data_IF_284676843574
#
_entry.id   IF_284676843574
#
_cell.length_a   1.000
_cell.length_b   1.000
_cell.length_c   1.000
_cell.angle_alpha   90.00
_cell.angle_beta   90.00
_cell.angle_gamma   90.00
#
_symmetry.space_group_name_H-M   'P 1'
#
loop_
_entity.id
_entity.type
_entity.pdbx_description
1 polymer ?
#
# COMPACT_ATOMS: atom_id res chain seq x y z
N UNK A 1 28.84 17.14 -25.54
CA UNK A 1 28.61 17.88 -26.69
C UNK A 1 27.59 16.32 -27.57
N UNK A 2 26.51 16.40 -26.76
CA UNK A 2 25.57 15.17 -27.84
C UNK A 2 25.20 15.55 -28.76
N UNK A 3 25.64 14.55 -29.82
CA UNK A 3 24.95 14.97 -31.19
C UNK A 3 23.39 14.53 -31.19
N UNK A 4 22.89 15.46 -31.35
CA UNK A 4 21.21 15.89 -31.48
C UNK A 4 21.37 15.04 -32.97
N UNK A 5 21.32 13.73 -33.01
CA UNK A 5 20.71 13.35 -34.54
C UNK A 5 19.02 13.96 -34.36
N UNK A 6 19.44 14.94 -35.46
CA UNK A 6 18.02 15.57 -36.68
C UNK A 6 16.79 13.88 -37.00
N UNK A 7 16.85 13.04 -36.17
CA UNK A 7 15.77 12.80 -37.24
C UNK A 7 14.60 13.01 -37.17
N UNK A 8 13.57 12.46 -37.82
CA UNK A 8 12.06 13.05 -38.24
C UNK A 8 11.76 11.60 -36.61
N UNK A 9 11.01 12.24 -35.71
CA UNK A 9 10.27 11.17 -34.61
C UNK A 9 8.61 11.19 -34.52
N UNK A 10 8.17 9.83 -34.11
CA UNK A 10 6.91 10.04 -34.01
C UNK A 10 6.60 9.66 -33.00
N UNK A 11 5.14 10.40 -32.68
CA UNK A 11 4.41 10.41 -31.56
C UNK A 11 3.28 9.90 -31.59
N UNK A 12 2.71 9.47 -30.42
CA UNK A 12 1.42 8.68 -30.07
C UNK A 12 0.57 9.51 -29.25
N UNK A 13 -0.81 9.79 -29.03
CA UNK A 13 -1.59 10.21 -28.21
C UNK A 13 -2.84 9.59 -28.09
N UNK A 14 -3.49 9.33 -27.27
CA UNK A 14 -2.65 8.85 -25.79
C UNK A 14 -1.89 7.91 -25.93
N UNK A 15 -0.79 7.45 -24.98
CA UNK A 15 -0.10 6.41 -24.81
C UNK A 15 -0.02 5.69 -24.11
N UNK A 16 -1.37 5.67 -23.65
CA UNK A 16 -1.85 4.87 -22.34
C UNK A 16 -3.75 4.26 -22.67
N UNK A 17 -4.56 3.68 -23.26
CA UNK A 17 -5.61 3.49 -23.21
C UNK A 17 -6.52 2.20 -22.77
N UNK A 18 -7.91 2.36 -21.83
CA UNK A 18 -8.47 1.37 -21.35
C UNK A 18 -9.60 1.50 -22.05
N UNK A 19 -10.37 0.29 -22.46
CA UNK A 19 -11.37 -0.59 -23.18
C UNK A 19 -11.94 -1.24 -22.54
N UNK A 20 -13.66 -1.32 -22.37
CA UNK A 20 -14.19 -2.43 -22.44
C UNK A 20 -13.94 -3.24 -23.45
N UNK A 21 -14.32 -4.33 -23.30
CA UNK A 21 -14.97 -5.61 -24.51
C UNK A 21 -16.08 -4.55 -25.81
N UNK A 22 -15.92 -4.48 -26.77
CA UNK A 22 -16.58 -3.70 -27.82
C UNK A 22 -16.63 -2.42 -27.94
N UNK A 23 -16.01 -1.77 -26.52
CA UNK A 23 -15.49 -0.48 -26.53
C UNK A 23 -14.34 0.02 -28.03
N UNK A 24 -14.47 1.11 -28.56
CA UNK A 24 -13.78 1.75 -29.69
C UNK A 24 -13.06 2.74 -29.01
N UNK A 25 -12.05 3.10 -28.95
CA UNK A 25 -10.94 4.42 -28.64
C UNK A 25 -10.03 4.94 -29.90
N UNK A 26 -10.44 5.66 -30.70
CA UNK A 26 -8.98 6.75 -31.12
C UNK A 26 -8.03 7.03 -30.27
N UNK A 27 -6.83 6.61 -30.97
CA UNK A 27 -5.30 6.76 -30.70
C UNK A 27 -4.91 7.84 -32.45
N UNK A 28 -4.24 8.71 -32.14
CA UNK A 28 -3.49 9.64 -33.28
C UNK A 28 -2.38 9.39 -32.93
N UNK A 29 -1.55 8.94 -34.51
CA UNK A 29 -0.45 8.90 -34.53
C UNK A 29 0.00 9.99 -35.09
N UNK A 30 1.33 10.57 -35.08
CA UNK A 30 1.38 12.39 -35.48
C UNK A 30 2.97 12.58 -35.59
N UNK A 31 3.41 12.97 -36.64
CA UNK A 31 5.17 13.80 -36.44
C UNK A 31 4.74 15.53 -36.14
N UNK A 32 5.54 15.66 -35.72
CA UNK A 32 6.00 16.89 -35.92
C UNK A 32 7.05 17.79 -36.74
N UNK A 33 7.78 16.91 -37.18
CA UNK A 33 8.90 16.97 -38.22
C UNK A 33 8.11 16.94 -39.47
N UNK A 34 9.05 17.86 -40.81
CA UNK A 34 8.53 17.83 -42.10
C UNK A 34 8.80 16.13 -42.45
N UNK A 35 7.49 15.63 -43.34
CA UNK A 35 8.11 14.46 -43.83
C UNK A 35 8.47 14.32 -45.23
N UNK A 36 9.42 13.60 -45.61
CA UNK A 36 9.81 14.51 -47.42
C UNK A 36 9.11 13.32 -48.19
N UNK A 37 7.89 12.87 -47.46
CA UNK A 37 7.23 11.32 -48.72
C UNK A 37 6.50 10.73 -47.60
N UNK A 38 5.09 10.66 -47.95
CA UNK A 38 4.45 9.75 -47.23
C UNK A 38 5.11 8.38 -46.69
N UNK A 39 4.32 8.18 -45.65
CA UNK A 39 5.00 6.84 -44.82
C UNK A 39 3.67 5.98 -44.74
N UNK A 40 3.80 4.61 -45.22
CA UNK A 40 2.97 3.61 -44.70
C UNK A 40 3.50 2.87 -43.57
N UNK A 41 2.88 3.09 -42.25
CA UNK A 41 2.52 2.21 -40.89
C UNK A 41 2.12 0.92 -40.97
N UNK A 42 2.16 0.00 -40.58
CA UNK A 42 1.90 -1.49 -40.37
C UNK A 42 2.26 -1.25 -38.86
N UNK A 43 0.91 -1.61 -38.39
CA UNK A 43 0.63 -2.32 -36.66
C UNK A 43 1.20 -3.62 -36.73
N UNK A 44 1.33 -3.71 -35.67
CA UNK A 44 1.46 -5.14 -35.20
C UNK A 44 0.06 -5.80 -34.32
N UNK A 45 -0.40 -7.45 -35.33
CA UNK A 45 -1.38 -7.38 -34.85
C UNK A 45 -1.36 -7.96 -33.04
N UNK A 46 -2.79 -8.40 -32.15
CA UNK A 46 -2.54 -8.57 -30.99
C UNK A 46 -3.73 -9.10 -31.01
N UNK A 47 -4.26 -10.60 -30.09
CA UNK A 47 -5.14 -11.31 -30.10
C UNK A 47 -6.15 -10.68 -29.38
N UNK A 48 -5.93 -9.68 -28.55
CA UNK A 48 -7.08 -8.52 -27.67
C UNK A 48 -7.22 -7.37 -27.62
N UNK A 49 -7.27 -7.16 -28.97
CA UNK A 49 -7.70 -6.36 -29.61
C UNK A 49 -7.43 -5.79 -30.82
N UNK A 50 -7.87 -4.77 -31.57
CA UNK A 50 -7.66 -4.96 -32.77
C UNK A 50 -7.61 -3.46 -33.42
N UNK A 51 -6.74 -3.51 -34.03
CA UNK A 51 -6.61 -1.63 -34.57
C UNK A 51 -6.84 -1.51 -36.08
N UNK A 52 -8.17 -0.34 -36.30
CA UNK A 52 -8.49 -0.18 -37.83
C UNK A 52 -8.03 0.99 -37.84
N UNK A 53 -7.66 1.56 -39.29
CA UNK A 53 -7.00 0.57 -39.88
C UNK A 53 -5.43 -0.12 -39.89
N UNK A 54 -5.52 -1.06 -39.89
CA UNK A 54 -3.90 -2.05 -39.74
C UNK A 54 -2.75 -1.62 -40.04
N UNK A 55 -3.22 -0.77 -41.98
CA UNK A 55 -2.39 -0.13 -42.40
C UNK A 55 -2.68 0.85 -42.68
N UNK A 56 -2.06 2.19 -42.10
CA UNK A 56 -2.21 3.76 -42.10
C UNK A 56 -1.21 4.69 -43.18
N UNK A 57 -1.41 5.58 -42.90
CA UNK A 57 -0.27 6.29 -44.11
C UNK A 57 -0.38 7.48 -43.70
N UNK A 58 0.85 8.27 -43.38
CA UNK A 58 0.84 9.47 -42.50
C UNK A 58 1.33 10.23 -43.90
N UNK A 59 0.47 11.11 -43.89
CA UNK A 59 0.69 12.28 -45.43
C UNK A 59 1.62 13.15 -44.95
N UNK A 60 2.22 13.77 -46.12
CA UNK A 60 3.21 14.41 -45.82
C UNK A 60 2.53 16.20 -45.26
N UNK A 61 1.24 16.64 -45.36
CA UNK A 61 0.75 17.33 -45.71
C UNK A 61 -0.14 17.39 -43.99
N UNK A 62 -0.95 16.35 -43.47
CA UNK A 62 -1.16 16.46 -42.43
C UNK A 62 -0.70 15.62 -41.18
N UNK A 63 0.57 14.76 -41.48
CA UNK A 63 1.61 14.26 -40.64
C UNK A 63 0.86 13.65 -39.55
N UNK A 64 -0.54 13.28 -39.41
CA UNK A 64 -1.01 12.42 -38.42
C UNK A 64 -2.07 11.51 -38.93
N UNK A 65 -2.27 10.44 -38.43
CA UNK A 65 -3.23 9.25 -38.59
C UNK A 65 -3.94 9.07 -37.46
N UNK A 66 -5.70 8.80 -37.61
CA UNK A 66 -6.25 7.92 -36.47
C UNK A 66 -6.58 6.51 -36.82
N UNK A 67 -5.85 5.89 -35.47
CA UNK A 67 -6.36 4.96 -35.49
C UNK A 67 -7.65 4.25 -34.90
N UNK A 68 -8.76 3.51 -35.08
CA UNK A 68 -9.58 3.00 -33.28
C UNK A 68 -9.18 1.39 -33.31
N UNK A 69 -9.07 1.87 -31.74
CA UNK A 69 -8.41 0.20 -30.80
C UNK A 69 -9.91 0.00 -30.91
N UNK A 70 -10.20 -1.49 -31.28
CA UNK A 70 -11.34 -1.95 -30.57
C UNK A 70 -11.08 -3.08 -29.79
N UNK A 71 -11.77 -3.42 -28.48
CA UNK A 71 -11.12 -4.23 -27.50
C UNK A 71 -12.41 -5.59 -27.41
N UNK A 72 -11.16 -6.92 -27.87
CA UNK A 72 -11.87 -8.11 -28.31
C UNK A 72 -11.66 -9.01 -26.93
N UNK A 73 -10.13 -9.39 -26.40
CA UNK A 73 -10.64 -9.94 -25.31
C UNK A 73 -10.02 -9.31 -24.09
N UNK A 74 -10.47 -9.57 -22.76
CA UNK A 74 -9.99 -9.40 -21.57
C UNK A 74 -8.38 -9.27 -21.63
N UNK A 75 -7.36 -8.19 -21.18
CA UNK A 75 -6.64 -8.45 -21.31
C UNK A 75 -5.36 -7.19 -19.96
N UNK A 76 -5.23 -7.59 -19.14
CA UNK A 76 -4.38 -6.38 -17.92
C UNK A 76 -2.98 -6.29 -18.72
N UNK A 77 -2.05 -6.30 -20.06
CA UNK A 77 -1.73 -5.28 -20.81
C UNK A 77 -1.73 -6.07 -22.21
N UNK A 78 -1.42 -5.44 -22.75
CA UNK A 78 -0.79 -5.52 -24.52
C UNK A 78 -0.65 -3.75 -24.97
N UNK A 79 0.63 -4.51 -25.78
CA UNK A 79 1.32 -3.17 -26.19
C UNK A 79 0.68 -3.26 -28.02
N UNK A 80 0.25 -1.95 -28.58
CA UNK A 80 0.43 -1.82 -29.45
C UNK A 80 1.43 -1.13 -30.56
N UNK A 81 2.19 -2.22 -31.01
CA UNK A 81 3.34 -1.28 -31.13
C UNK A 81 3.67 -1.23 -33.05
N UNK A 82 4.41 -0.83 -33.83
CA UNK A 82 4.66 -0.59 -35.29
C UNK A 82 5.85 -1.70 -35.90
N UNK A 83 4.86 -2.71 -36.47
CA UNK A 83 6.07 -4.16 -37.08
C UNK A 83 6.49 -3.44 -38.12
N UNK A 84 6.09 -2.41 -39.09
CA UNK A 84 6.92 -2.01 -40.50
C UNK A 84 6.43 -1.05 -41.20
N UNK A 85 7.18 -0.12 -41.17
CA UNK A 85 7.63 1.45 -42.08
C UNK A 85 8.39 1.14 -43.24
N UNK A 86 7.06 1.51 -44.13
CA UNK A 86 7.72 2.02 -45.40
C UNK A 86 7.82 3.40 -46.26
N UNK A 87 8.30 4.45 -46.88
CA UNK A 87 8.21 5.32 -47.36
C UNK A 87 7.87 4.89 -48.94
N UNK A 88 7.00 5.55 -49.49
CA UNK A 88 6.75 5.97 -51.00
C UNK A 88 7.55 6.20 -51.83
N UNK A 89 8.51 7.12 -51.52
CA UNK A 89 9.62 7.47 -52.23
C UNK A 89 11.02 6.55 -52.64
N UNK A 90 10.97 5.51 -51.00
CA UNK A 90 12.57 4.78 -51.27
C UNK A 90 11.63 3.75 -50.50
N UNK A 91 11.34 2.86 -51.37
CA UNK A 91 11.09 1.33 -50.53
C UNK A 91 12.21 0.95 -49.84
N UNK A 92 12.03 0.86 -48.80
CA UNK A 92 13.03 0.31 -47.66
C UNK A 92 13.91 1.19 -46.90
N UNK A 93 13.83 2.10 -46.73
CA UNK A 93 14.00 3.42 -45.80
C UNK A 93 13.13 3.84 -45.13
N UNK A 94 13.10 3.78 -43.65
CA UNK A 94 11.83 4.59 -43.05
C UNK A 94 12.21 5.53 -42.76
N UNK A 95 11.47 7.19 -42.75
CA UNK A 95 12.27 8.25 -41.55
C UNK A 95 12.60 8.42 -40.84
N UNK A 96 11.78 7.66 -39.84
CA UNK A 96 11.67 7.36 -38.51
C UNK A 96 12.84 7.20 -37.82
N UNK A 97 13.71 7.43 -36.68
CA UNK A 97 14.49 7.07 -35.73
C UNK A 97 14.39 5.68 -34.97
N UNK A 98 13.34 6.68 -34.16
CA UNK A 98 12.72 6.10 -33.11
C UNK A 98 11.46 5.19 -32.73
N UNK A 99 11.27 3.98 -33.61
CA UNK A 99 9.92 3.96 -33.79
C UNK A 99 9.78 2.61 -32.52
N UNK A 100 10.77 2.18 -32.06
CA UNK A 100 10.80 1.58 -30.54
C UNK A 100 9.51 2.49 -29.15
N UNK A 101 9.66 4.07 -29.48
CA UNK A 101 9.14 5.19 -28.57
C UNK A 101 7.49 5.45 -29.54
N UNK A 102 6.76 4.76 -30.30
CA UNK A 102 5.88 4.85 -30.50
C UNK A 102 4.85 3.58 -30.75
N UNK A 103 4.66 3.63 -29.21
CA UNK A 103 3.34 2.65 -28.62
C UNK A 103 2.66 3.30 -28.19
N UNK A 104 1.08 2.03 -28.08
CA UNK A 104 -0.07 2.21 -27.42
C UNK A 104 -0.05 1.22 -26.13
N UNK A 105 0.52 1.53 -25.04
CA UNK A 105 -0.50 0.46 -24.07
C UNK A 105 -2.02 0.10 -23.65
N UNK A 106 -2.79 -0.62 -24.28
CA UNK A 106 -3.79 -1.32 -24.34
C UNK A 106 -4.33 -2.32 -23.24
N UNK A 107 -5.27 -1.79 -22.56
CA UNK A 107 -5.79 -2.31 -21.26
C UNK A 107 -7.21 -2.71 -21.50
N UNK A 108 -7.77 -3.85 -21.67
CA UNK A 108 -9.18 -4.46 -21.91
C UNK A 108 -9.69 -5.19 -20.63
N UNK A 109 -10.69 -3.54 -20.12
CA UNK A 109 -11.55 -4.24 -19.00
C UNK A 109 -12.74 -5.32 -19.05
N UNK A 110 -13.36 -5.85 -17.89
CA UNK A 110 -14.50 -6.61 -18.00
C UNK A 110 -15.50 -5.27 -17.94
N UNK A 111 -15.45 -4.23 -17.14
CA UNK A 111 -16.35 -3.28 -16.88
C UNK A 111 -16.03 -1.84 -16.13
N UNK A 112 -16.18 -0.76 -16.89
CA UNK A 112 -15.80 0.50 -16.41
C UNK A 112 -15.86 0.87 -15.17
N UNK A 113 -17.18 0.37 -14.27
CA UNK A 113 -18.13 0.62 -13.14
C UNK A 113 -16.61 0.12 -11.96
N UNK A 114 -16.17 -1.42 -12.22
CA UNK A 114 -15.25 -2.37 -11.45
C UNK A 114 -13.93 -1.41 -11.72
N UNK A 115 -13.19 -0.72 -12.57
CA UNK A 115 -12.43 0.53 -12.57
C UNK A 115 -12.64 1.43 -11.65
N UNK A 116 -14.19 1.96 -11.82
CA UNK A 116 -14.17 3.00 -10.57
C UNK A 116 -13.91 2.47 -9.35
N UNK A 117 -14.69 1.75 -9.22
CA UNK A 117 -14.77 0.73 -7.67
C UNK A 117 -13.40 0.99 -6.92
N UNK A 118 -12.57 -0.17 -7.64
CA UNK A 118 -11.23 -0.15 -7.95
C UNK A 118 -10.54 1.29 -7.35
N UNK A 119 -10.28 2.72 -8.12
CA UNK A 119 -10.23 3.86 -7.27
C UNK A 119 -10.91 4.06 -6.64
N UNK A 120 -12.25 3.59 -5.89
CA UNK A 120 -12.50 4.25 -4.67
C UNK A 120 -12.16 3.70 -3.90
N UNK A 121 -12.02 2.23 -3.90
CA UNK A 121 -11.72 1.42 -2.54
C UNK A 121 -10.28 1.94 -2.43
N UNK A 122 -9.86 1.73 -3.28
CA UNK A 122 -8.31 2.70 -3.42
C UNK A 122 -7.96 3.68 -1.72
N UNK A 123 -8.66 4.89 -2.50
CA UNK A 123 -8.58 6.10 -1.81
C UNK A 123 -9.38 5.57 -0.58
N UNK A 124 -10.32 4.86 -0.22
CA UNK A 124 -10.65 4.73 1.08
C UNK A 124 -10.31 3.96 2.39
N UNK A 125 -9.44 2.89 1.34
CA UNK A 125 -8.15 2.22 2.63
C UNK A 125 -6.84 3.59 2.90
N UNK A 126 -6.44 4.54 1.78
CA UNK A 126 -5.30 5.21 2.07
C UNK A 126 -5.75 6.30 3.14
N UNK A 127 -7.43 6.48 3.24
CA UNK A 127 -7.79 7.75 4.12
C UNK A 127 -7.78 7.00 5.66
N UNK A 128 -8.36 6.04 5.28
CA UNK A 128 -8.76 5.01 6.92
C UNK A 128 -7.38 4.90 7.44
N UNK A 129 -6.19 4.68 6.67
CA UNK A 129 -5.25 4.26 7.26
C UNK A 129 -4.09 5.39 7.93
N UNK A 130 -4.57 6.60 7.10
CA UNK A 130 -3.79 8.08 7.22
C UNK A 130 -4.29 8.41 8.42
N UNK A 131 -5.91 8.62 8.62
CA UNK A 131 -6.12 8.59 9.55
C UNK A 131 -5.86 8.27 10.94
N UNK A 132 -5.60 7.08 11.18
CA UNK A 132 -5.15 6.61 12.13
C UNK A 132 -3.61 6.90 12.76
N UNK A 133 -2.77 7.56 11.62
CA UNK A 133 -1.79 8.55 12.14
C UNK A 133 -1.76 9.92 13.20
N UNK A 134 -2.77 10.59 12.95
CA UNK A 134 -3.14 11.42 13.11
C UNK A 134 -3.20 11.91 15.06
N UNK A 135 -4.46 10.78 15.35
CA UNK A 135 -4.62 10.90 16.78
C UNK A 135 -3.31 10.94 18.15
N UNK A 136 -2.66 9.88 17.56
CA UNK A 136 -1.01 10.31 18.10
C UNK A 136 0.14 11.79 18.15
N UNK A 137 -0.09 12.00 17.03
CA UNK A 137 0.19 13.04 16.75
C UNK A 137 -0.14 14.45 17.20
N UNK A 138 -1.03 14.31 17.00
CA UNK A 138 -2.23 15.52 17.69
C UNK A 138 -2.15 14.88 18.84
N UNK A 139 -2.12 14.00 19.81
CA UNK A 139 -2.20 13.89 21.55
C UNK A 139 -1.03 14.07 22.19
N UNK A 140 0.76 14.18 21.03
CA UNK A 140 1.89 14.85 21.95
C UNK A 140 1.48 15.71 21.23
N UNK A 141 1.18 16.77 20.43
CA UNK A 141 1.15 18.29 20.56
C UNK A 141 0.41 18.81 21.38
N UNK A 142 -0.55 18.53 21.75
CA UNK A 142 -1.78 19.17 22.76
C UNK A 142 -0.92 18.78 24.03
N UNK A 143 -0.40 17.85 24.56
CA UNK A 143 0.62 17.16 25.69
C UNK A 143 1.75 18.11 25.90
N UNK A 144 2.36 18.42 24.98
CA UNK A 144 3.97 18.57 24.28
C UNK A 144 4.93 17.27 25.66
N UNK A 145 4.57 16.42 25.00
CA UNK A 145 5.23 15.27 25.84
C UNK A 145 4.87 14.22 25.25
N UNK A 146 5.85 13.39 25.22
CA UNK A 146 5.71 11.86 24.19
C UNK A 146 6.03 10.64 25.22
N UNK A 147 6.14 11.39 26.94
CA UNK A 147 5.40 10.22 27.43
C UNK A 147 4.30 9.02 27.48
N UNK A 148 4.94 7.65 27.29
CA UNK A 148 3.87 6.69 26.90
C UNK A 148 4.24 6.27 25.39
N UNK A 149 4.29 7.17 24.39
CA UNK A 149 4.97 6.62 23.30
C UNK A 149 6.22 5.27 22.89
N UNK A 150 5.79 4.35 22.37
CA UNK A 150 6.85 3.49 22.32
C UNK A 150 7.83 3.60 21.10
N UNK A 151 8.86 3.81 21.43
CA UNK A 151 9.81 4.44 20.70
C UNK A 151 10.82 3.25 19.80
N UNK A 152 10.36 1.86 20.12
CA UNK A 152 10.66 0.59 19.32
C UNK A 152 9.66 0.45 18.26
N UNK A 153 8.46 1.43 18.73
CA UNK A 153 7.22 0.86 17.88
C UNK A 153 7.37 1.89 16.52
N UNK A 154 7.83 3.19 17.00
CA UNK A 154 8.58 4.52 16.04
C UNK A 154 9.16 3.53 15.24
N UNK A 155 10.90 3.60 15.65
CA UNK A 155 11.60 3.05 14.60
C UNK A 155 11.41 2.34 13.79
N UNK A 156 10.97 1.26 13.85
CA UNK A 156 10.31 0.30 13.20
C UNK A 156 9.28 0.72 12.40
N UNK A 157 8.50 1.69 12.27
CA UNK A 157 7.43 2.19 11.35
C UNK A 157 8.10 3.15 10.76
N UNK A 158 9.05 3.80 10.81
CA UNK A 158 10.41 4.74 10.13
C UNK A 158 10.95 3.82 9.08
N UNK A 159 11.68 2.89 9.43
CA UNK A 159 12.08 1.77 8.09
C UNK A 159 11.06 1.25 7.72
N UNK A 160 9.98 0.55 7.90
CA UNK A 160 9.32 -0.13 7.08
C UNK A 160 8.54 1.16 6.18
N UNK A 161 8.05 2.24 6.68
CA UNK A 161 7.72 3.28 5.83
C UNK A 161 8.92 3.78 4.92
N UNK A 162 9.77 4.19 5.25
CA UNK A 162 11.37 4.18 4.33
C UNK A 162 11.15 3.11 2.92
N UNK A 163 11.28 1.56 3.42
CA UNK A 163 11.33 0.90 2.73
C UNK A 163 10.01 0.58 1.55
N UNK A 164 9.08 0.69 2.35
CA UNK A 164 8.00 0.62 1.33
C UNK A 164 7.48 2.16 0.43
N UNK A 165 8.00 3.06 1.34
CA UNK A 165 7.53 4.30 -0.02
C UNK A 165 9.14 4.32 -0.85
N UNK A 166 10.35 3.83 -0.71
CA UNK A 166 11.27 3.33 -2.07
C UNK A 166 10.81 2.37 -2.57
N UNK A 167 9.84 1.65 -2.61
CA UNK A 167 9.44 0.37 -2.96
C UNK A 167 8.35 1.26 -3.91
N UNK A 168 7.15 1.96 -3.37
CA UNK A 168 6.06 2.07 -4.18
C UNK A 168 6.41 3.22 -5.30
N UNK A 169 7.53 4.26 -5.00
CA UNK A 169 7.73 5.56 -5.71
C UNK A 169 8.68 4.61 -6.48
N UNK A 170 9.37 4.00 -6.74
CA UNK A 170 10.44 3.35 -7.80
C UNK A 170 9.17 2.49 -8.56
N UNK A 171 8.40 1.35 -7.82
CA UNK A 171 7.72 0.40 -9.15
C UNK A 171 6.77 1.56 -9.53
N UNK A 172 6.44 3.07 -9.29
CA UNK A 172 5.12 3.94 -10.10
C UNK A 172 6.10 4.66 -11.12
N UNK A 173 7.00 5.39 -10.64
CA UNK A 173 7.43 6.39 -11.56
C UNK A 173 8.82 6.11 -12.49
N UNK A 174 9.68 4.66 -11.69
CA UNK A 174 10.92 4.38 -12.70
C UNK A 174 10.39 3.55 -14.21
N UNK A 175 10.47 3.62 -15.43
CA UNK A 175 9.96 3.29 -16.30
C UNK A 175 11.05 1.89 -16.64
N UNK A 176 12.24 2.01 -16.56
CA UNK A 176 13.46 1.04 -16.49
C UNK A 176 13.02 -0.44 -15.41
N UNK A 177 12.28 -0.08 -14.23
CA UNK A 177 12.02 -0.84 -13.21
C UNK A 177 10.62 -1.28 -14.02
N UNK A 178 9.84 -1.21 -14.09
CA UNK A 178 7.86 -1.41 -14.61
C UNK A 178 8.86 -2.48 -16.28
N UNK A 179 9.49 -2.22 -16.93
CA UNK A 179 9.78 -2.85 -18.22
C UNK A 179 10.12 -4.10 -17.87
N UNK A 180 11.26 -3.89 -16.78
CA UNK A 180 11.57 -5.37 -16.17
C UNK A 180 10.79 -6.16 -15.27
N UNK A 181 9.98 -5.44 -14.69
CA UNK A 181 8.77 -6.07 -13.90
C UNK A 181 7.88 -6.91 -15.13
N UNK A 182 7.41 -5.99 -16.01
CA UNK A 182 7.20 -6.64 -17.17
C UNK A 182 7.57 -7.76 -18.01
N UNK A 183 8.64 -7.57 -17.96
CA UNK A 183 10.02 -8.50 -18.24
C UNK A 183 9.50 -10.45 -17.67
N UNK A 184 9.96 -10.09 -16.87
CA UNK A 184 9.76 -10.93 -15.40
C UNK A 184 8.08 -11.59 -15.38
N UNK A 185 7.02 -10.79 -15.50
CA UNK A 185 6.02 -11.36 -15.83
C UNK A 185 5.09 -10.81 -16.40
N UNK A 186 5.28 -11.44 -17.34
CA UNK A 186 4.20 -10.44 -18.67
C UNK A 186 3.18 -10.49 -19.16
N UNK A 187 2.20 -11.25 -17.99
CA UNK A 187 0.72 -10.88 -17.63
C UNK A 187 0.18 -10.46 -16.67
N UNK A 188 1.36 -10.17 -15.92
CA UNK A 188 0.39 -9.48 -14.87
C UNK A 188 1.15 -7.78 -14.79
N UNK A 189 -0.22 -6.94 -14.32
CA UNK A 189 -0.31 -5.68 -13.87
C UNK A 189 1.05 -5.35 -13.12
N UNK A 190 1.51 -3.77 -13.60
CA UNK A 190 2.19 -3.18 -12.91
C UNK A 190 1.47 -3.39 -11.15
N UNK A 191 2.08 -3.52 -10.08
CA UNK A 191 1.13 -3.82 -8.67
C UNK A 191 1.29 -2.59 -7.86
N UNK A 192 1.46 -1.61 -7.95
CA UNK A 192 1.45 -0.29 -7.32
C UNK A 192 0.89 1.01 -8.23
N UNK A 193 -0.20 1.26 -7.79
CA UNK A 193 -1.28 2.28 -7.80
C UNK A 193 -0.71 3.72 -6.98
N UNK A 194 -1.24 4.87 -7.55
CA UNK A 194 -1.34 6.15 -7.18
C UNK A 194 -1.42 6.12 -5.94
N UNK A 195 -2.44 5.93 -5.11
CA UNK A 195 -2.95 5.82 -4.23
C UNK A 195 -1.85 5.07 -2.95
N UNK A 196 -1.00 4.26 -3.45
CA UNK A 196 -0.15 3.02 -2.50
C UNK A 196 0.69 4.12 -2.50
N UNK A 197 1.33 4.88 -3.17
CA UNK A 197 2.52 5.84 -3.79
C UNK A 197 1.77 6.91 -2.18
N UNK A 198 0.77 7.76 -2.46
CA UNK A 198 0.29 8.39 -1.78
C UNK A 198 0.34 7.93 -0.31
N UNK A 199 -0.12 7.09 0.34
CA UNK A 199 0.07 6.18 1.72
C UNK A 199 1.34 5.77 2.04
N UNK A 200 1.99 5.18 1.54
CA UNK A 200 3.49 5.28 1.82
C UNK A 200 3.51 6.78 2.21
N UNK A 201 4.34 7.34 1.25
CA UNK A 201 4.84 8.22 1.19
C UNK A 201 4.00 9.64 2.82
N UNK A 202 2.45 9.45 2.99
CA UNK A 202 2.37 10.36 3.73
C UNK A 202 2.21 9.55 5.08
N UNK A 203 2.52 8.36 5.34
CA UNK A 203 2.62 7.51 6.64
C UNK A 203 4.24 7.59 6.86
N UNK A 204 4.89 7.49 6.21
CA UNK A 204 6.46 8.06 6.38
C UNK A 204 6.64 9.65 7.26
N UNK A 205 5.92 10.16 6.12
CA UNK A 205 6.26 11.92 6.85
C UNK A 205 5.15 11.87 8.09
N UNK A 206 4.33 11.42 8.37
CA UNK A 206 3.72 11.10 9.87
C UNK A 206 4.36 10.41 10.64
N UNK A 207 4.69 9.36 10.24
CA UNK A 207 6.16 8.83 11.44
C UNK A 207 7.44 9.97 11.64
N UNK A 208 8.04 10.45 10.57
CA UNK A 208 8.81 11.55 10.92
C UNK A 208 8.42 12.50 11.52
N UNK A 209 7.11 13.33 11.50
CA UNK A 209 6.85 14.51 12.45
C UNK A 209 6.29 13.63 13.99
N UNK A 210 6.23 12.30 13.82
CA UNK A 210 6.39 12.17 15.45
C UNK A 210 7.84 11.66 15.52
N UNK A 211 8.83 11.42 15.23
CA UNK A 211 9.92 11.84 15.55
C UNK A 211 10.72 13.08 16.01
N UNK A 212 9.96 14.11 15.28
CA UNK A 212 10.43 15.25 15.32
C UNK A 212 9.90 15.70 16.79
N UNK A 213 8.99 15.27 17.29
CA UNK A 213 7.59 15.48 18.74
C UNK A 213 8.54 14.49 19.08
N UNK A 214 9.61 13.49 19.28
CA UNK A 214 10.12 12.86 20.29
C UNK A 214 10.83 13.62 20.79
N UNK A 215 12.48 14.45 19.14
CA UNK A 215 13.12 15.53 20.01
C UNK A 215 13.44 16.88 20.77
N UNK A 216 11.23 17.35 20.27
CA UNK A 216 11.34 18.58 21.00
C UNK A 216 10.33 18.55 22.29
N UNK A 217 9.92 17.47 22.38
CA UNK A 217 9.04 16.81 24.02
C UNK A 217 9.88 16.20 24.68
N UNK A 218 9.29 16.40 26.21
CA UNK A 218 9.64 15.64 27.10
C UNK A 218 9.49 14.14 26.91
N UNK A 219 10.37 13.52 26.82
CA UNK A 219 10.18 11.99 26.66
C UNK A 219 10.56 11.21 28.22
N UNK A 220 10.88 11.64 29.25
CA UNK A 220 11.16 11.14 29.92
C UNK A 220 12.24 10.01 30.09
N UNK A 221 12.33 8.34 30.79
CA UNK A 221 13.67 7.95 30.64
C UNK A 221 12.89 6.40 29.74
N UNK A 222 12.03 6.88 28.87
CA UNK A 222 12.55 5.96 27.54
C UNK A 222 13.22 5.56 26.74
N UNK A 223 13.71 4.49 26.29
CA UNK A 223 14.56 4.30 25.31
C UNK A 223 14.43 3.60 24.61
N UNK A 224 15.14 3.24 23.02
CA UNK A 224 14.84 2.25 22.27
C UNK A 224 15.64 1.05 22.88
N UNK A 225 14.79 -0.36 22.90
CA UNK A 225 15.12 -2.07 23.61
C UNK A 225 16.31 -1.75 22.58
N UNK A 226 17.19 -2.53 23.33
CA UNK A 226 18.39 -3.09 22.52
C UNK A 226 17.72 -4.60 21.45
N UNK A 227 16.96 -5.22 21.70
CA UNK A 227 16.15 -6.03 20.72
C UNK A 227 15.60 -4.90 19.28
N UNK A 228 15.29 -4.24 19.57
CA UNK A 228 14.81 -3.43 18.75
C UNK A 228 15.85 -2.76 17.69
N UNK A 229 16.55 -2.36 18.66
CA UNK A 229 18.08 -2.08 18.04
C UNK A 229 18.96 -3.02 16.83
N UNK A 230 18.85 -4.36 17.75
CA UNK A 230 19.27 -5.48 17.05
C UNK A 230 18.58 -6.11 15.21
N UNK A 231 17.14 -5.78 15.67
CA UNK A 231 15.66 -6.03 14.73
C UNK A 231 16.36 -4.92 13.76
N UNK A 232 16.59 -3.98 14.05
CA UNK A 232 16.85 -2.42 12.87
C UNK A 232 17.78 -2.55 12.01
N UNK A 233 18.93 -2.87 13.01
CA UNK A 233 20.60 -3.35 12.42
C UNK A 233 20.05 -4.26 11.32
N UNK A 234 19.91 -5.56 11.85
CA UNK A 234 19.22 -6.61 10.83
C UNK A 234 19.02 -6.49 9.75
N UNK A 235 17.68 -5.28 9.55
CA UNK A 235 16.73 -4.74 8.60
C UNK A 235 17.88 -3.98 7.95
N UNK A 236 18.15 -2.94 8.38
CA UNK A 236 19.23 -1.90 7.99
C UNK A 236 20.53 -2.69 6.93
N UNK A 237 21.33 -3.60 7.81
CA UNK A 237 22.11 -4.49 7.16
C UNK A 237 21.56 -5.52 5.74
N UNK A 238 20.09 -6.42 5.51
CA UNK A 238 19.95 -6.47 4.63
C UNK A 238 19.81 -5.78 3.72
N UNK A 239 19.09 -4.74 3.41
CA UNK A 239 19.08 -3.65 2.58
C UNK A 239 20.19 -2.85 2.14
N UNK A 240 21.06 -2.26 2.91
CA UNK A 240 22.78 -2.59 2.45
C UNK A 240 23.42 -3.65 2.21
N UNK A 241 23.40 -4.59 2.23
CA UNK A 241 23.94 -5.37 1.31
C UNK A 241 23.09 -5.56 0.30
N UNK A 242 22.15 -5.63 -0.28
CA UNK A 242 21.35 -5.88 -1.20
C UNK A 242 21.63 -5.06 -1.78
N UNK A 243 21.59 -3.25 -1.74
CA UNK A 243 21.82 -2.30 -2.39
C UNK A 243 23.31 -2.22 -2.69
N UNK A 244 24.41 -2.67 -2.57
CA UNK A 244 25.47 -2.78 -2.77
C UNK A 244 25.89 -4.03 -4.20
N UNK A 245 24.92 -5.06 -3.58
CA UNK A 245 24.71 -6.04 -4.95
C UNK A 245 24.13 -5.64 -5.64
N UNK A 246 23.33 -4.54 -5.66
CA UNK A 246 22.92 -3.95 -7.14
C UNK A 246 23.12 -2.96 -7.66
N UNK A 247 24.57 -2.43 -7.07
CA UNK A 247 25.13 -0.94 -7.40
C UNK A 247 26.48 -2.21 -8.27
N UNK A 248 26.66 -3.39 -7.76
CA UNK A 248 27.54 -3.77 -8.76
C UNK A 248 27.29 -4.74 -9.41
N UNK A 249 25.77 -4.48 -10.38
CA UNK A 249 25.24 -5.11 -11.34
C UNK A 249 24.82 -6.71 -10.91
N UNK A 250 25.56 -7.49 -9.91
CA UNK A 250 25.33 -8.71 -8.97
C UNK A 250 23.54 -9.10 -9.20
N UNK A 251 22.84 -8.11 -8.40
CA UNK A 251 21.38 -7.97 -8.23
C UNK A 251 20.65 -7.07 -9.62
N UNK A 252 19.50 -7.80 -9.55
CA UNK A 252 18.61 -6.49 -10.56
C UNK A 252 18.03 -5.15 -9.54
N UNK A 253 18.12 -4.22 -9.61
CA UNK A 253 16.94 -3.42 -9.19
C UNK A 253 16.10 -3.81 -8.82
N UNK A 254 15.25 -4.33 -9.45
CA UNK A 254 13.55 -5.17 -8.90
C UNK A 254 14.00 -5.74 -8.08
N UNK A 255 14.69 -6.85 -7.57
CA UNK A 255 14.98 -7.58 -6.94
C UNK A 255 14.84 -6.58 -5.60
N UNK A 256 15.94 -5.46 -5.40
CA UNK A 256 16.12 -5.24 -4.08
C UNK A 256 14.80 -4.06 -4.10
N UNK A 257 14.05 -3.40 -4.57
CA UNK A 257 12.94 -2.86 -4.48
C UNK A 257 11.65 -4.13 -3.76
N UNK A 258 11.96 -4.94 -4.41
CA UNK A 258 10.96 -6.18 -3.97
C UNK A 258 11.51 -6.74 -2.97
N UNK A 259 12.88 -6.69 -2.48
CA UNK A 259 13.76 -6.92 -0.84
C UNK A 259 13.08 -5.98 -0.66
N UNK A 260 13.18 -4.25 -0.13
CA UNK A 260 12.38 -3.61 0.86
C UNK A 260 10.87 -3.62 1.08
N UNK A 261 10.18 -4.31 -0.25
CA UNK A 261 9.01 -4.24 0.21
C UNK A 261 8.58 -5.38 1.19
N UNK A 262 9.37 -6.70 1.36
CA UNK A 262 9.12 -7.82 2.22
C UNK A 262 10.16 -7.23 3.32
N UNK A 263 11.09 -6.43 3.67
CA UNK A 263 11.55 -5.78 4.70
C UNK A 263 9.89 -5.17 5.70
N UNK A 264 9.40 -4.32 4.79
CA UNK A 264 8.35 -3.36 5.10
C UNK A 264 7.30 -4.93 6.05
N UNK A 265 6.86 -5.57 5.49
CA UNK A 265 6.19 -7.09 5.64
C UNK A 265 6.79 -7.52 7.00
N UNK A 266 7.78 -7.60 6.93
CA UNK A 266 9.03 -8.18 8.21
C UNK A 266 8.60 -7.39 9.64
N UNK A 267 8.73 -6.11 9.26
CA UNK A 267 8.68 -4.98 10.36
C UNK A 267 7.52 -4.81 10.68
N UNK A 268 5.99 -5.04 10.18
CA UNK A 268 4.72 -5.12 10.25
C UNK A 268 4.53 -6.55 11.36
N UNK A 269 4.97 -7.47 10.98
CA UNK A 269 4.92 -8.67 11.97
C UNK A 269 5.45 -8.29 13.07
N UNK A 270 6.90 -7.76 12.84
CA UNK A 270 7.29 -7.28 14.27
C UNK A 270 7.21 -6.68 15.38
N UNK A 271 6.10 -5.80 15.04
CA UNK A 271 5.20 -4.81 15.53
C UNK A 271 4.19 -5.29 16.62
N UNK A 272 3.26 -6.33 15.42
CA UNK A 272 1.93 -6.63 15.90
C UNK A 272 2.22 -7.65 17.15
N UNK A 273 3.29 -8.44 17.03
CA UNK A 273 3.44 -9.87 18.12
C UNK A 273 3.75 -9.01 19.41
N UNK A 274 4.34 -8.78 19.63
CA UNK A 274 4.40 -8.33 21.10
C UNK A 274 3.44 -7.36 21.43
N UNK A 275 2.70 -6.05 20.47
CA UNK A 275 1.79 -6.22 20.97
C UNK A 275 0.14 -6.81 22.01
N UNK A 276 0.10 -7.86 20.56
CA UNK A 276 -0.47 -8.86 21.29
C UNK A 276 0.17 -9.48 22.30
N UNK A 277 1.00 -9.81 22.61
CA UNK A 277 1.40 -10.19 23.55
C UNK A 277 1.33 -9.81 24.97
N UNK A 278 1.57 -8.74 25.02
CA UNK A 278 1.85 -7.82 26.17
C UNK A 278 0.62 -7.39 26.73
N UNK A 279 -0.97 -7.35 25.94
CA UNK A 279 -2.08 -7.40 26.29
C UNK A 279 -3.03 -8.57 26.68
N UNK A 280 -1.76 -9.42 26.35
CA UNK A 280 -2.16 -11.17 26.54
C UNK A 280 -1.63 -11.30 28.10
N UNK A 281 -0.29 -10.62 28.49
CA UNK A 281 0.13 -10.92 30.32
C UNK A 281 -0.22 -9.94 31.05
N UNK A 282 -1.02 -8.87 30.29
CA UNK A 282 -1.46 -7.62 31.28
C UNK A 282 -2.90 -8.09 31.48
N UNK A 283 -3.55 -8.79 30.47
CA UNK A 283 -4.60 -8.90 30.60
C UNK A 283 -6.00 -7.39 30.91
N UNK A 284 -5.13 -6.42 30.17
CA UNK A 284 -6.02 -4.97 29.92
C UNK A 284 -5.37 -4.51 28.47
N UNK A 285 -6.57 -4.22 27.82
CA UNK A 285 -6.02 -3.81 26.62
C UNK A 285 -5.93 -1.70 27.08
N UNK A 286 -6.06 -1.30 28.12
CA UNK A 286 -6.04 0.25 28.50
C UNK A 286 -4.88 0.47 28.41
N UNK A 287 -4.85 1.43 27.11
CA UNK A 287 -3.63 2.48 26.98
C UNK A 287 -2.97 2.93 25.22
N UNK A 288 -3.85 2.43 24.50
CA UNK A 288 -4.12 2.45 23.21
C UNK A 288 -5.44 2.95 22.56
N UNK A 289 -5.53 3.72 21.50
CA UNK A 289 -7.29 4.15 21.09
C UNK A 289 -7.37 2.86 20.38
N UNK A 290 -8.63 1.84 20.69
CA UNK A 290 -9.05 1.16 19.77
C UNK A 290 -9.65 0.94 18.33
N UNK A 291 -9.91 3.04 18.05
CA UNK A 291 -10.15 3.45 17.35
C UNK A 291 -9.36 3.31 15.95
N UNK A 292 -7.93 3.08 16.29
CA UNK A 292 -6.71 3.37 15.35
C UNK A 292 -6.84 1.65 14.87
N UNK A 293 -6.92 1.00 15.52
CA UNK A 293 -7.42 -0.90 15.05
C UNK A 293 -8.31 -0.89 14.31
N UNK A 294 -9.93 -0.39 14.44
CA UNK A 294 -10.92 -0.08 13.58
C UNK A 294 -10.33 0.42 12.23
N UNK A 295 -9.72 1.64 12.27
CA UNK A 295 -9.21 2.01 11.19
C UNK A 295 -8.45 1.14 10.29
N UNK A 296 -7.02 0.39 10.90
CA UNK A 296 -6.59 -0.32 10.22
C UNK A 296 -7.19 -1.39 9.93
N UNK A 297 -8.05 -2.01 10.39
CA UNK A 297 -9.02 -3.15 10.05
C UNK A 297 -9.66 -2.48 8.59
N UNK A 298 -10.13 -1.47 8.37
CA UNK A 298 -11.00 -0.91 7.31
C UNK A 298 -9.72 -0.55 6.59
N UNK A 299 -9.09 -0.34 6.54
CA UNK A 299 -7.66 -0.23 5.39
C UNK A 299 -7.58 -1.46 4.92
N UNK A 300 -7.27 -2.74 5.82
CA UNK A 300 -6.72 -4.31 5.20
C UNK A 300 -8.21 -4.72 3.97
N UNK A 301 -9.27 -4.24 4.65
CA UNK A 301 -10.26 -4.79 4.06
C UNK A 301 -10.60 -4.09 2.96
N UNK A 302 -10.07 -2.74 2.99
CA UNK A 302 -10.67 -1.65 1.48
C UNK A 302 -9.22 -2.48 0.36
N UNK A 303 -8.10 -2.61 1.40
CA UNK A 303 -7.06 -2.67 0.07
C UNK A 303 -6.97 -4.31 -0.41
N UNK A 304 -7.69 -5.41 0.11
CA UNK A 304 -7.36 -6.69 -0.32
C UNK A 304 -8.87 -6.78 -1.12
N UNK A 305 -9.82 -6.26 -1.03
CA UNK A 305 -11.10 -5.44 -2.05
C UNK A 305 -10.76 -5.03 -3.15
N UNK A 306 -9.84 -4.11 -3.27
CA UNK A 306 -9.13 -3.36 -4.24
C UNK A 306 -8.67 -4.57 -4.83
N UNK A 307 -7.99 -5.42 -4.48
CA UNK A 307 -6.85 -6.44 -5.14
C UNK A 307 -7.89 -7.62 -5.79
N UNK A 308 -9.31 -7.79 -4.88
CA UNK A 308 -10.38 -8.93 -5.95
C UNK A 308 -10.61 -8.28 -6.83
N UNK A 309 -11.00 -6.96 -6.54
CA UNK A 309 -11.65 -6.17 -7.55
C UNK A 309 -10.92 -5.99 -9.07
N UNK A 310 -9.52 -5.87 -8.70
CA UNK A 310 -8.64 -5.84 -9.76
C UNK A 310 -8.81 -6.90 -10.51
N UNK A 311 -8.43 -8.00 -9.70
CA UNK A 311 -8.28 -9.48 -10.40
C UNK A 311 -9.25 -10.07 -11.53
N UNK A 312 -10.78 -9.42 -11.03
CA UNK A 312 -12.02 -10.06 -11.45
C UNK A 312 -12.05 -8.95 -12.75
N UNK A 313 -11.65 -7.60 -12.41
CA UNK A 313 -12.00 -6.86 -14.11
C UNK A 313 -11.16 -7.27 -15.05
N UNK A 314 -9.77 -7.78 -14.96
CA UNK A 314 -8.46 -8.50 -15.75
C UNK A 314 -8.65 -9.82 -16.07
N UNK A 315 -9.68 -10.86 -15.01
CA UNK A 315 -9.49 -12.10 -15.04
C UNK A 315 -7.98 -12.47 -15.04
N UNK A 316 -7.22 -11.62 -14.17
CA UNK A 316 -6.07 -11.90 -13.88
C UNK A 316 -5.07 -11.96 -12.30
N UNK A 317 -5.56 -12.99 -12.20
CA UNK A 317 -5.42 -13.44 -10.22
C UNK A 317 -3.88 -13.12 -10.25
N UNK A 318 -3.36 -13.41 -11.25
CA UNK A 318 -1.64 -13.07 -10.84
C UNK A 318 -1.44 -11.81 -10.13
N UNK A 319 -2.10 -11.26 -10.30
CA UNK A 319 -2.03 -9.56 -9.04
C UNK A 319 -1.65 -10.25 -7.75
N UNK A 320 -2.23 -11.35 -6.96
CA UNK A 320 -1.89 -11.73 -5.68
C UNK A 320 -0.43 -11.69 -5.60
N UNK A 321 -0.32 -12.85 -6.54
CA UNK A 321 1.36 -13.06 -6.71
C UNK A 321 2.30 -12.02 -6.88
N UNK A 322 1.63 -11.46 -7.90
CA UNK A 322 2.74 -9.86 -8.72
C UNK A 322 2.76 -9.00 -6.80
N UNK A 323 2.31 -8.99 -6.34
CA UNK A 323 1.98 -7.77 -5.14
C UNK A 323 1.94 -8.78 -3.39
N UNK A 324 2.47 -9.78 -3.43
CA UNK A 324 2.64 -10.34 -2.18
C UNK A 324 2.57 -9.64 -0.96
N UNK A 325 3.57 -8.67 -1.17
CA UNK A 325 3.65 -7.53 0.34
C UNK A 325 2.24 -6.68 0.59
N UNK A 326 2.10 -6.38 -0.45
CA UNK A 326 0.74 -5.54 -0.22
C UNK A 326 -0.60 -6.57 0.40
N UNK A 327 -0.83 -7.68 -0.68
CA UNK A 327 -2.04 -9.04 0.21
C UNK A 327 -1.29 -9.08 1.65
N UNK A 328 -0.17 -9.18 1.74
CA UNK A 328 0.34 -9.79 3.16
C UNK A 328 0.16 -8.80 3.95
N UNK A 329 0.62 -7.67 3.84
CA UNK A 329 0.32 -6.03 4.44
C UNK A 329 -1.70 -6.07 5.18
N UNK A 330 -1.90 -6.28 4.00
CA UNK A 330 -3.80 -6.23 4.51
C UNK A 330 -3.92 -7.07 5.57
N UNK A 331 -3.56 -8.79 4.97
CA UNK A 331 -3.94 -10.06 5.67
C UNK A 331 -3.39 -10.01 6.84
N UNK A 332 -1.92 -9.57 7.16
CA UNK A 332 -1.24 -9.48 8.14
C UNK A 332 -1.95 -8.09 9.52
N UNK A 333 -2.33 -7.08 8.96
CA UNK A 333 -3.03 -6.07 9.69
C UNK A 333 -4.50 -7.25 10.34
N UNK A 334 -4.83 -7.12 9.20
CA UNK A 334 -6.57 -7.40 9.60
C UNK A 334 -6.78 -8.91 10.57
N UNK A 335 -5.77 -9.87 10.18
CA UNK A 335 -5.60 -10.91 11.67
C UNK A 335 -5.33 -10.15 13.20
N UNK A 336 -4.26 -9.28 12.69
CA UNK A 336 -3.82 -8.66 14.56
C UNK A 336 -4.71 -8.12 14.62
N UNK A 337 -5.95 -7.59 13.40
CA UNK A 337 -6.55 -6.04 14.24
C UNK A 337 -8.24 -6.63 15.17
N UNK A 338 -8.25 -8.10 14.34
CA UNK A 338 -9.13 -9.69 14.75
C UNK A 338 -8.50 -9.53 16.45
N UNK A 339 -7.62 -10.15 16.56
CA UNK A 339 -7.16 -10.50 17.78
C UNK A 339 -7.23 -9.20 18.78
N UNK A 340 -7.02 -8.00 18.34
CA UNK A 340 -6.87 -7.26 19.00
C UNK A 340 -8.40 -6.47 19.65
N UNK A 341 -9.57 -6.61 18.47
CA UNK A 341 -10.66 -6.46 19.13
C UNK A 341 -11.30 -7.55 19.33
N UNK A 342 -11.02 -8.82 19.56
CA UNK A 342 -11.99 -9.85 20.37
C UNK A 342 -10.41 -9.65 21.91
N UNK A 343 -9.52 -9.63 21.57
CA UNK A 343 -8.73 -8.74 23.59
C UNK A 343 -9.74 -7.92 23.80
N UNK A 344 -9.88 -6.87 23.29
CA UNK A 344 -10.14 -5.79 23.74
C UNK A 344 -12.20 -5.62 24.45
N UNK A 345 -12.93 -6.45 23.16
CA UNK A 345 -14.40 -6.22 23.41
C UNK A 345 -14.59 -7.57 24.24
N UNK A 346 -14.04 -8.57 23.40
CA UNK A 346 -14.38 -9.86 24.58
C UNK A 346 -13.61 -10.38 25.80
N UNK A 347 -12.53 -10.30 25.43
CA UNK A 347 -11.54 -10.89 27.21
C UNK A 347 -11.27 -9.97 28.22
N UNK A 348 -11.01 -8.92 27.51
CA UNK A 348 -10.60 -7.82 28.73
C UNK A 348 -11.28 -6.50 28.99
N UNK A 349 -13.17 -7.02 28.89
CA UNK A 349 -13.74 -6.07 28.78
C UNK A 349 -14.27 -5.89 29.92
N UNK A 350 -13.51 -4.14 30.36
CA UNK A 350 -13.83 -3.99 31.84
C UNK A 350 -15.19 -3.80 31.95
N UNK A 351 -15.95 -4.02 33.42
CA UNK A 351 -17.42 -4.32 33.58
C UNK A 351 -17.54 -2.69 34.03
N UNK A 352 -16.46 -1.60 34.09
CA UNK A 352 -16.97 -0.31 34.63
C UNK A 352 -17.34 0.92 34.07
N UNK A 353 -16.65 0.37 32.52
CA UNK A 353 -17.05 1.70 31.84
C UNK A 353 -18.39 1.69 31.16
N UNK A 354 -20.05 2.10 32.81
CA UNK A 354 -21.15 2.34 32.64
C UNK A 354 -20.73 4.00 32.28
N UNK A 355 -21.25 4.97 30.72
CA UNK A 355 -21.50 5.80 30.95
C UNK A 355 -21.70 6.57 32.11
N UNK A 356 -20.63 7.39 32.78
CA UNK A 356 -20.94 8.37 33.97
C UNK A 356 -21.47 9.66 33.20
N UNK A 357 -22.88 9.47 32.50
CA UNK A 357 -23.59 10.63 32.35
C UNK A 357 -23.32 11.44 33.09
N UNK A 358 -22.56 13.05 33.44
CA UNK A 358 -22.63 13.62 34.44
C UNK A 358 -24.14 13.98 33.90
N UNK A 359 -25.11 14.03 34.78
CA UNK A 359 -26.05 14.79 34.64
C UNK A 359 -25.94 16.17 35.48
N UNK A 360 -25.20 17.08 34.85
CA UNK A 360 -25.42 18.63 35.44
C UNK A 360 -26.81 18.82 35.45
N UNK A 361 -26.87 18.53 37.35
CA UNK A 361 -28.60 19.62 37.92
C UNK A 361 -27.53 20.19 38.79
N UNK A 362 -27.58 21.79 38.35
CA UNK A 362 -27.06 22.65 38.81
C UNK A 362 -28.08 23.08 40.04
N UNK A 363 -27.52 22.98 41.70
CA UNK A 363 -28.15 23.76 42.73
C UNK A 363 -27.44 24.32 43.21
N UNK A 364 -26.84 25.47 43.54
CA UNK A 364 -26.63 26.72 43.99
C UNK A 364 -26.85 26.26 45.73
N UNK A 365 -25.98 26.67 46.64
CA UNK A 365 -26.17 27.76 47.91
C UNK A 365 -27.01 26.77 49.06
N UNK A 366 -26.32 26.19 50.22
CA UNK A 366 -25.73 27.10 51.50
C UNK A 366 -25.40 26.28 52.78
N UNK A 367 -24.86 26.90 53.10
CA UNK A 367 -24.28 26.57 54.90
C UNK A 367 -25.37 25.65 55.60
N UNK A 368 -24.23 25.37 57.06
CA UNK A 368 -24.71 24.92 58.22
C UNK A 368 -25.08 23.79 58.51
N UNK A 369 -24.58 22.81 59.66
CA UNK A 369 -25.66 21.98 60.91
C UNK A 369 -25.43 20.26 61.11
N UNK A 370 -24.58 19.61 61.80
CA UNK A 370 -24.79 18.67 62.39
C UNK A 370 -25.71 17.61 62.32
N UNK A 371 -24.87 16.39 62.79
CA UNK A 371 -24.83 15.10 63.56
C UNK A 371 -24.35 13.87 63.08
N UNK A 372 -24.24 13.10 64.42
CA UNK A 372 -23.30 11.76 64.27
C UNK A 372 -24.30 10.44 64.32
N UNK A 373 -24.04 9.68 63.24
CA UNK A 373 -24.20 8.35 63.27
C UNK A 373 -22.92 7.46 63.31
N UNK A 374 -22.77 6.57 64.19
CA UNK A 374 -21.41 5.74 63.82
C UNK A 374 -21.98 4.46 63.32
N UNK A 375 -21.34 3.90 61.87
CA UNK A 375 -21.82 2.54 61.76
C UNK A 375 -20.61 1.87 61.07
N UNK A 376 -19.97 0.90 61.70
CA UNK A 376 -18.98 0.22 62.03
C UNK A 376 -18.80 -0.26 60.15
N UNK A 377 -17.94 -0.68 59.33
CA UNK A 377 -17.63 -1.23 58.22
C UNK A 377 -17.78 -2.72 58.15
N UNK A 378 -19.02 -3.03 57.68
CA UNK A 378 -19.28 -4.34 56.80
C UNK A 378 -18.15 -5.17 56.24
N UNK A 379 -16.80 -6.02 56.44
CA UNK A 379 -15.87 -6.28 55.93
C UNK A 379 -17.26 -7.49 54.59
N UNK A 380 -17.31 -6.54 53.27
CA UNK A 380 -17.67 -7.43 52.37
C UNK A 380 -16.43 -8.29 51.65
N UNK A 381 -15.78 -9.74 51.81
CA UNK A 381 -15.50 -10.93 51.66
C UNK A 381 -16.06 -10.96 50.10
N UNK A 382 -15.31 -10.90 49.03
CA UNK A 382 -15.71 -10.93 47.22
C UNK A 382 -14.75 -11.92 46.97
N UNK A 383 -15.09 -13.48 47.26
CA UNK A 383 -14.91 -14.63 46.63
C UNK A 383 -15.85 -14.59 46.07
N UNK A 384 -15.29 -13.98 44.90
CA UNK A 384 -16.37 -14.50 43.34
C UNK A 384 -15.07 -14.83 42.32
N UNK A 385 -14.26 -16.17 42.64
CA UNK A 385 -13.38 -16.95 40.94
C UNK A 385 -14.71 -16.64 40.03
N UNK A 386 -15.15 -15.92 39.07
CA UNK A 386 -15.80 -15.85 38.03
C UNK A 386 -15.29 -16.91 37.33
N UNK A 387 -15.32 -17.98 37.06
CA UNK A 387 -14.69 -19.67 36.28
C UNK A 387 -15.18 -18.69 34.69
N UNK A 388 -13.89 -18.64 34.25
CA UNK A 388 -14.24 -18.38 32.83
C UNK A 388 -14.26 -19.83 31.80
N UNK A 389 -15.09 -20.36 30.88
CA UNK A 389 -14.28 -21.81 31.07
C UNK A 389 -13.48 -21.89 29.88
N UNK A 390 -12.46 -22.68 30.36
CA UNK A 390 -11.08 -23.30 29.91
C UNK A 390 -11.25 -23.39 28.49
N UNK A 391 -12.28 -23.64 27.57
CA UNK A 391 -12.39 -24.38 26.49
C UNK A 391 -12.46 -23.23 25.22
N UNK A 392 -13.03 -22.18 25.90
CA UNK A 392 -12.39 -21.52 24.99
C UNK A 392 -10.92 -20.14 24.60
N UNK A 393 -10.12 -20.67 25.58
CA UNK A 393 -8.77 -20.10 25.92
C UNK A 393 -8.07 -20.81 24.81
N UNK A 394 -8.22 -22.38 25.28
CA UNK A 394 -7.64 -23.41 24.92
C UNK A 394 -7.70 -23.13 22.97
N UNK A 395 -9.08 -23.19 22.59
CA UNK A 395 -8.69 -23.11 21.47
C UNK A 395 -8.22 -21.76 20.84
N UNK A 396 -8.05 -20.45 21.51
CA UNK A 396 -7.46 -19.53 21.01
C UNK A 396 -5.72 -19.80 21.22
N UNK A 397 -5.97 -20.25 22.95
CA UNK A 397 -4.06 -20.88 23.03
C UNK A 397 -3.08 -21.84 21.55
N UNK A 398 -4.31 -23.16 21.31
CA UNK A 398 -3.60 -23.41 20.24
C UNK A 398 -3.04 -22.64 18.87
N UNK A 399 -4.32 -21.68 18.35
CA UNK A 399 -3.72 -21.20 17.24
C UNK A 399 -3.35 -20.17 17.30
N UNK A 400 -3.04 -19.43 18.53
CA UNK A 400 -1.67 -18.37 18.71
C UNK A 400 -0.39 -19.64 18.78
N UNK A 401 -0.40 -20.97 19.77
CA UNK A 401 0.27 -22.05 19.91
C UNK A 401 1.04 -22.35 18.76
N UNK A 402 0.15 -22.98 17.48
CA UNK A 402 0.54 -23.03 16.57
C UNK A 402 1.43 -22.38 15.57
N UNK A 403 1.39 -20.86 15.81
CA UNK A 403 2.09 -19.99 15.12
C UNK A 403 3.40 -19.90 16.09
N UNK A 404 3.19 -19.87 17.02
CA UNK A 404 4.08 -20.17 18.57
C UNK A 404 5.47 -20.97 18.20
N UNK A 405 4.96 -21.99 17.50
CA UNK A 405 6.16 -23.07 17.23
C UNK A 405 7.52 -22.53 16.46
N UNK A 406 7.45 -21.06 15.62
CA UNK A 406 8.75 -20.36 15.27
C UNK A 406 9.29 -19.48 16.99
N UNK A 407 9.77 -20.61 17.47
CA UNK A 407 10.21 -20.67 18.26
C UNK A 407 11.91 -20.46 18.53
N UNK A 408 12.44 -19.45 17.69
CA UNK A 408 13.77 -18.57 17.28
C UNK A 408 14.04 -17.55 18.08
N UNK A 409 14.22 -17.47 19.35
CA UNK A 409 15.22 -16.22 19.48
C UNK A 409 14.93 -15.85 20.57
N UNK A 410 14.04 -15.97 21.61
CA UNK A 410 13.99 -15.04 22.66
C UNK A 410 14.92 -16.27 23.83
N UNK A 411 15.67 -16.08 24.00
CA UNK A 411 16.58 -15.96 26.04
C UNK A 411 17.23 -14.50 25.80
#
# INVERSE_FOLDING_TARGET
MIRITTGISIHVQPQEITLTVDEDKTVRFYTTDNLPSAVHITLMRSDSFDGTPHIFQLDNQTRSANVVITGIQITSHSVLEIEKCNSTNSVDKCPFNDLESAFVRVKVVHSRLLSISIIITGWIYFFAWSISFYPQIILNFTRKSVVGLNFDFLLLNIIGFTCYTSYNVLMYFDTYIQELYEHNYPHSLIPVLLNDVVFATHALFACLITALQCFLYERGNQRISYTCWSIATLFGLIAGVTLILTAFEIMNPLQYIMCLSYIKMAVTVCKYFPQAFMNFRRRSTIGWSIGNVLLDFLGGLMDITQMILQGANTDDWSIFYGNPVKLGLGLVSMIFDIIFMVQHYCLYRDPGEGVTLSTSAESTMNDSDQSDINVLPEVVNVNDEQYIPKKKIDAVVSLIGDFIVLRCCIE
#
